data_IF_238991862639
#
_entry.id   IF_238991862639
#
_cell.length_a   1.000
_cell.length_b   1.000
_cell.length_c   1.000
_cell.angle_alpha   90.00
_cell.angle_beta   90.00
_cell.angle_gamma   90.00
#
_symmetry.space_group_name_H-M   'P 1'
#
loop_
_entity.id
_entity.type
_entity.pdbx_description
1 polymer ?
#
# COMPACT_ATOMS: atom_id res chain seq x y z
N UNK A 1 -49.13 17.31 44.14
CA UNK A 1 -49.44 16.15 42.77
C UNK A 1 -48.01 15.72 42.50
N UNK A 2 -46.99 14.34 43.28
CA UNK A 2 -47.33 13.20 43.61
C UNK A 2 -47.48 12.53 41.92
N UNK A 3 -46.38 11.68 41.67
CA UNK A 3 -46.06 10.30 40.99
C UNK A 3 -45.44 10.41 40.03
N UNK A 4 -44.86 9.84 39.45
CA UNK A 4 -43.39 8.82 39.68
C UNK A 4 -42.44 8.32 39.33
N UNK A 5 -41.29 8.19 39.79
CA UNK A 5 -40.26 6.86 39.52
C UNK A 5 -40.90 5.73 38.85
N UNK A 6 -39.63 5.76 37.77
CA UNK A 6 -39.28 4.43 37.83
C UNK A 6 -39.67 3.92 36.51
N UNK A 7 -38.42 2.60 35.90
CA UNK A 7 -38.29 1.67 34.96
C UNK A 7 -38.60 2.03 33.24
N UNK A 8 -37.21 2.40 32.63
CA UNK A 8 -37.06 1.28 31.65
C UNK A 8 -35.66 0.85 31.61
N UNK A 9 -34.88 0.58 32.68
CA UNK A 9 -34.07 -0.88 32.50
C UNK A 9 -34.83 -2.28 32.11
N UNK A 10 -35.56 -2.36 30.56
CA UNK A 10 -36.30 -3.09 30.15
C UNK A 10 -36.22 -3.70 28.60
N UNK A 11 -34.71 -3.16 28.33
CA UNK A 11 -34.63 -3.70 26.68
C UNK A 11 -33.47 -4.46 26.74
N UNK A 12 -33.10 -5.08 27.93
CA UNK A 12 -31.89 -6.18 28.54
C UNK A 12 -32.53 -7.77 28.47
N UNK A 13 -33.89 -8.14 28.02
CA UNK A 13 -34.65 -9.69 28.23
C UNK A 13 -35.46 -9.55 26.95
N UNK A 14 -35.06 -9.25 25.69
CA UNK A 14 -35.59 -9.37 24.51
C UNK A 14 -34.79 -9.82 23.40
N UNK A 15 -33.63 -10.22 23.50
CA UNK A 15 -32.62 -10.31 22.27
C UNK A 15 -31.73 -11.91 23.05
N UNK A 16 -32.15 -12.58 23.06
CA UNK A 16 -31.84 -14.34 23.22
C UNK A 16 -31.38 -15.09 22.07
N UNK A 17 -32.18 -14.28 21.27
CA UNK A 17 -32.21 -14.80 19.52
C UNK A 17 -31.60 -13.97 18.24
N UNK A 18 -30.27 -13.38 18.80
CA UNK A 18 -29.55 -12.72 18.23
C UNK A 18 -28.18 -13.60 18.08
N UNK A 19 -27.93 -14.54 18.31
CA UNK A 19 -26.34 -15.40 18.71
C UNK A 19 -26.01 -15.47 17.01
N UNK A 20 -26.75 -15.12 16.05
CA UNK A 20 -25.93 -15.06 14.59
C UNK A 20 -25.62 -13.22 14.55
N UNK A 21 -26.60 -12.73 14.35
CA UNK A 21 -26.44 -11.19 14.10
C UNK A 21 -25.19 -10.79 14.96
N UNK A 22 -24.76 -10.99 16.60
CA UNK A 22 -23.48 -10.53 16.80
C UNK A 22 -22.29 -11.31 16.78
N UNK A 23 -22.76 -12.34 16.44
CA UNK A 23 -21.50 -13.03 15.57
C UNK A 23 -20.78 -12.28 14.59
N UNK A 24 -21.51 -12.24 13.18
CA UNK A 24 -21.25 -11.82 12.22
C UNK A 24 -20.59 -10.17 12.07
N UNK A 25 -21.73 -9.46 13.45
CA UNK A 25 -21.40 -7.84 13.51
C UNK A 25 -19.86 -8.14 13.53
N UNK A 26 -19.28 -8.90 14.69
CA UNK A 26 -18.09 -8.81 15.69
C UNK A 26 -16.85 -9.85 14.13
N UNK A 27 -17.10 -10.18 13.70
CA UNK A 27 -16.42 -10.68 12.59
C UNK A 27 -16.45 -9.79 11.70
N UNK A 28 -17.24 -9.11 11.05
CA UNK A 28 -16.83 -7.76 10.12
C UNK A 28 -16.28 -7.07 10.85
N UNK A 29 -16.12 -6.75 11.94
CA UNK A 29 -15.49 -5.50 13.24
C UNK A 29 -14.10 -5.99 13.46
N UNK A 30 -14.23 -7.63 13.35
CA UNK A 30 -12.51 -7.69 13.73
C UNK A 30 -11.79 -7.84 11.74
N UNK A 31 -12.52 -8.36 10.77
CA UNK A 31 -12.01 -8.01 9.62
C UNK A 31 -11.63 -6.87 9.55
N UNK A 32 -12.66 -6.09 9.41
CA UNK A 32 -12.47 -4.71 9.43
C UNK A 32 -11.00 -4.09 10.14
N UNK A 33 -10.77 -4.50 11.49
CA UNK A 33 -9.36 -4.62 12.18
C UNK A 33 -8.48 -4.95 11.65
N UNK A 34 -8.51 -6.00 10.82
CA UNK A 34 -7.22 -6.32 10.37
C UNK A 34 -7.03 -5.95 9.30
N UNK A 35 -7.80 -5.58 8.06
CA UNK A 35 -8.02 -4.76 7.26
C UNK A 35 -7.34 -3.54 7.57
N UNK A 36 -7.53 -2.77 8.62
CA UNK A 36 -6.92 -1.26 9.34
C UNK A 36 -5.39 -1.96 9.58
N UNK A 37 -4.50 -1.56 8.51
CA UNK A 37 -3.13 -1.39 8.35
C UNK A 37 -2.90 -0.26 9.63
N UNK A 38 -3.56 0.74 10.43
CA UNK A 38 -3.93 1.74 11.00
C UNK A 38 -2.01 2.18 11.71
N UNK A 39 -1.35 0.60 12.13
CA UNK A 39 -0.41 1.21 13.00
C UNK A 39 1.21 0.99 11.85
N UNK A 40 1.13 0.90 10.67
CA UNK A 40 1.88 0.96 9.35
C UNK A 40 1.60 1.61 8.24
N UNK A 41 0.77 2.73 8.32
CA UNK A 41 0.70 3.75 7.23
C UNK A 41 1.64 4.27 6.60
N UNK A 42 1.46 4.68 5.54
CA UNK A 42 2.30 4.96 4.18
C UNK A 42 1.45 6.36 3.62
N UNK A 43 2.45 7.02 4.27
CA UNK A 43 2.29 8.99 3.95
C UNK A 43 3.60 9.32 2.03
N UNK A 44 2.45 9.17 0.96
CA UNK A 44 3.38 9.56 0.48
C UNK A 44 3.23 11.13 -0.14
N UNK A 45 4.37 11.61 -0.75
CA UNK A 45 3.95 12.71 -1.72
C UNK A 45 4.60 13.22 -2.58
N UNK A 46 3.85 13.51 -3.52
CA UNK A 46 4.12 13.29 -5.43
C UNK A 46 4.23 15.10 -5.48
N UNK A 47 4.90 15.44 -6.48
CA UNK A 47 5.20 16.91 -6.74
C UNK A 47 5.34 16.46 -8.42
N UNK A 48 4.46 16.97 -9.46
CA UNK A 48 4.14 17.25 -10.31
C UNK A 48 3.70 18.48 -10.94
N UNK A 49 3.97 18.28 -12.47
CA UNK A 49 3.10 19.55 -13.67
C UNK A 49 2.13 19.47 -14.11
N UNK A 50 0.41 19.92 -13.72
CA UNK A 50 -0.42 19.26 -14.38
C UNK A 50 -0.63 19.66 -15.51
N UNK A 51 -1.62 19.08 -16.60
CA UNK A 51 -2.02 19.78 -17.86
C UNK A 51 -2.44 21.32 -18.50
N UNK A 52 -2.54 22.14 -17.41
CA UNK A 52 -2.58 23.63 -17.16
C UNK A 52 -1.31 23.66 -17.08
N UNK A 53 -0.14 23.28 -16.92
CA UNK A 53 1.32 24.01 -16.50
C UNK A 53 1.49 24.63 -15.18
N UNK A 54 0.88 24.09 -14.42
CA UNK A 54 0.99 24.51 -12.61
C UNK A 54 1.64 23.34 -12.11
N UNK A 55 2.29 23.82 -11.17
CA UNK A 55 3.42 22.75 -10.43
C UNK A 55 2.08 22.27 -9.20
N UNK A 56 1.91 20.76 -8.79
CA UNK A 56 1.22 20.38 -8.14
C UNK A 56 1.75 19.90 -7.00
N UNK A 57 1.01 19.58 -5.57
CA UNK A 57 2.12 19.17 -4.78
C UNK A 57 0.55 18.19 -4.20
N UNK A 58 0.70 16.86 -4.29
CA UNK A 58 -0.23 15.83 -3.05
C UNK A 58 0.20 15.20 -1.92
N UNK A 59 -0.07 15.40 -0.89
CA UNK A 59 -0.19 13.98 -0.32
C UNK A 59 -0.77 13.24 0.66
N UNK A 60 -0.92 12.13 0.03
CA UNK A 60 -1.83 10.92 0.55
C UNK A 60 -0.90 10.32 1.81
N UNK A 61 -2.53 9.50 2.52
CA UNK A 61 -2.09 8.62 3.63
C UNK A 61 -2.65 7.68 2.83
N UNK A 62 -2.33 6.32 2.89
CA UNK A 62 -2.56 5.03 2.97
C UNK A 62 -2.59 4.04 4.08
N UNK A 63 -3.74 3.60 4.73
CA UNK A 63 -3.69 2.91 5.83
C UNK A 63 -4.56 1.50 5.76
N UNK A 64 -4.91 1.10 4.21
CA UNK A 64 -5.44 -0.07 4.45
C UNK A 64 -5.01 -1.26 4.00
N UNK A 65 -4.44 -2.44 4.27
CA UNK A 65 -3.89 -3.34 3.89
C UNK A 65 -4.76 -4.27 3.42
N UNK A 66 -4.31 -4.95 2.17
CA UNK A 66 -4.73 -5.54 0.91
C UNK A 66 -5.35 -6.90 2.08
N UNK A 67 -6.63 -7.42 1.97
CA UNK A 67 -7.06 -8.32 2.99
C UNK A 67 -6.25 -9.78 2.38
N UNK A 68 -5.84 -10.15 1.12
CA UNK A 68 -5.34 -10.91 0.85
C UNK A 68 -3.43 -11.32 1.28
N UNK A 69 -3.37 -12.15 1.85
CA UNK A 69 -2.23 -12.51 2.47
C UNK A 69 -1.17 -12.70 1.36
N UNK A 70 -1.25 -12.84 0.43
CA UNK A 70 -0.31 -13.20 -1.18
C UNK A 70 0.59 -11.47 -1.10
N UNK A 71 -0.61 -10.28 -0.31
CA UNK A 71 0.46 -8.92 -1.55
C UNK A 71 0.88 -7.96 -0.27
N UNK A 72 0.86 -8.64 0.80
CA UNK A 72 1.75 -7.57 1.58
C UNK A 72 2.45 -8.67 2.86
N UNK A 73 3.45 -8.84 1.87
CA UNK A 73 4.80 -9.97 1.95
C UNK A 73 5.86 -10.62 1.83
N UNK A 74 6.48 -10.94 2.44
CA UNK A 74 7.83 -11.34 1.72
C UNK A 74 7.64 -13.13 1.71
N UNK A 75 7.84 -13.51 0.13
CA UNK A 75 8.04 -14.64 -0.51
C UNK A 75 9.18 -15.39 -1.33
N UNK A 76 9.62 -16.49 0.06
CA UNK A 76 10.86 -16.98 -0.59
C UNK A 76 10.65 -17.61 -1.73
N UNK A 77 11.75 -17.73 -2.83
CA UNK A 77 11.47 -17.96 -4.26
C UNK A 77 12.56 -19.19 -4.23
N UNK A 78 12.38 -20.26 -5.09
CA UNK A 78 13.28 -21.58 -5.11
C UNK A 78 14.85 -21.02 -4.99
N UNK A 79 15.24 -19.97 -5.61
CA UNK A 79 16.50 -19.80 -6.02
C UNK A 79 17.38 -18.63 -4.83
N UNK A 80 16.31 -18.70 -3.78
CA UNK A 80 16.87 -18.46 -2.53
C UNK A 80 16.94 -16.64 -2.41
N UNK A 81 16.24 -15.57 -3.55
CA UNK A 81 15.56 -14.31 -3.81
C UNK A 81 14.19 -14.53 -2.58
N UNK A 82 14.04 -13.05 -2.29
CA UNK A 82 12.54 -12.77 -1.92
C UNK A 82 11.74 -11.55 -2.59
N UNK A 83 10.39 -12.03 -2.86
CA UNK A 83 9.78 -11.39 -3.72
C UNK A 83 8.89 -10.57 -2.43
N UNK A 84 9.33 -9.34 -2.34
CA UNK A 84 8.41 -8.37 -1.07
C UNK A 84 7.37 -7.14 -1.89
N UNK A 85 6.08 -7.76 -1.56
CA UNK A 85 5.17 -6.45 -1.85
C UNK A 85 4.32 -6.12 -0.40
N UNK A 86 4.22 -4.70 -1.01
CA UNK A 86 3.81 -3.61 -0.01
C UNK A 86 2.69 -3.09 -0.51
N UNK A 87 1.62 -3.52 0.06
CA UNK A 87 0.34 -2.55 -0.77
C UNK A 87 -0.57 -1.67 0.65
N UNK A 88 -0.97 -0.20 0.03
CA UNK A 88 -1.80 -0.04 1.20
C UNK A 88 -2.79 1.02 0.50
N UNK A 89 -3.93 0.80 0.73
CA UNK A 89 -5.21 1.75 0.38
C UNK A 89 -5.29 3.02 1.46
N UNK A 90 -6.08 3.81 0.88
CA UNK A 90 -6.50 5.39 1.45
C UNK A 90 -7.78 5.06 2.11
N UNK A 91 -9.02 4.05 1.24
CA UNK A 91 -10.08 3.09 2.25
C UNK A 91 -10.11 1.85 1.56
N UNK A 92 -11.42 1.10 1.73
CA UNK A 92 -11.31 -0.38 1.45
C UNK A 92 -11.57 -0.62 0.09
N UNK A 93 -12.04 0.55 -0.99
CA UNK A 93 -12.71 0.31 -1.85
C UNK A 93 -11.47 0.42 -3.36
N UNK A 94 -9.94 0.43 -2.57
CA UNK A 94 -8.82 0.47 -3.95
C UNK A 94 -8.79 0.99 -4.91
N UNK A 95 -9.68 2.35 -4.64
CA UNK A 95 -10.03 3.65 -5.69
C UNK A 95 -8.04 4.28 -5.54
N UNK A 96 -7.65 4.16 -4.57
CA UNK A 96 -6.77 4.87 -3.96
C UNK A 96 -5.47 4.20 -3.52
N UNK A 97 -4.36 4.32 -3.74
CA UNK A 97 -3.01 3.05 -3.10
C UNK A 97 -1.74 3.31 -3.93
N UNK A 98 -1.14 2.53 -2.67
CA UNK A 98 0.15 2.81 -3.10
C UNK A 98 0.91 1.10 -3.10
N UNK A 99 1.37 0.70 -4.53
CA UNK A 99 1.94 -0.50 -4.51
C UNK A 99 3.76 -0.74 -4.60
N UNK A 100 4.29 -1.27 -3.86
CA UNK A 100 5.53 -1.91 -4.31
C UNK A 100 6.17 -3.14 -4.53
N UNK A 101 6.33 -3.30 -5.42
CA UNK A 101 7.09 -4.64 -5.58
C UNK A 101 8.52 -4.87 -5.96
N UNK A 102 9.40 -5.27 -5.16
CA UNK A 102 10.59 -5.53 -5.47
C UNK A 102 10.83 -6.98 -5.27
N UNK A 103 12.44 -7.14 -5.76
CA UNK A 103 13.28 -8.58 -5.55
C UNK A 103 14.24 -8.55 -4.70
N UNK A 104 14.71 -8.61 -3.94
CA UNK A 104 15.61 -8.77 -2.60
C UNK A 104 16.50 -9.97 -2.44
N UNK A 105 17.55 -9.99 -3.07
CA UNK A 105 18.68 -11.15 -2.63
C UNK A 105 19.47 -10.58 -1.69
N UNK A 106 19.06 -11.72 -0.72
CA UNK A 106 19.82 -11.68 0.63
C UNK A 106 21.42 -11.99 0.64
N UNK A 107 22.07 -12.94 -0.23
CA UNK A 107 23.13 -12.73 -0.22
C UNK A 107 24.03 -12.12 -0.96
N UNK A 108 23.66 -11.04 -2.19
CA UNK A 108 24.13 -10.16 -2.28
C UNK A 108 24.02 -8.78 -1.56
N UNK A 109 22.59 -8.65 -1.33
CA UNK A 109 22.29 -7.47 -0.71
C UNK A 109 21.41 -6.28 -1.57
N UNK A 110 21.05 -7.12 -3.03
CA UNK A 110 20.91 -6.35 -4.18
C UNK A 110 18.92 -6.76 -4.49
N UNK A 111 18.83 -5.55 -4.88
CA UNK A 111 17.41 -5.47 -5.47
C UNK A 111 18.00 -5.46 -6.98
N UNK A 112 16.81 -6.39 -7.54
CA UNK A 112 17.29 -6.47 -8.74
C UNK A 112 15.95 -6.64 -9.77
N UNK A 113 15.11 -6.28 -9.13
CA UNK A 113 13.33 -5.97 -10.15
C UNK A 113 12.92 -4.95 -9.17
N UNK A 114 12.15 -3.95 -9.62
CA UNK A 114 11.58 -2.97 -9.38
C UNK A 114 10.13 -2.22 -9.87
N UNK A 115 9.13 -2.54 -9.09
CA UNK A 115 7.98 -2.23 -9.78
C UNK A 115 7.00 -0.88 -8.59
N UNK A 116 6.24 -0.48 -9.22
CA UNK A 116 5.91 0.83 -8.14
C UNK A 116 4.48 1.17 -9.24
N UNK A 117 3.19 1.01 -8.73
CA UNK A 117 2.19 1.96 -8.86
C UNK A 117 1.60 3.00 -7.24
N UNK A 118 1.21 4.01 -7.98
CA UNK A 118 0.40 4.87 -7.10
C UNK A 118 -0.75 5.49 -7.58
N UNK A 119 -1.55 5.38 -7.44
CA UNK A 119 -3.19 5.89 -7.93
C UNK A 119 -4.02 6.55 -6.48
N UNK A 120 -4.56 7.94 -6.97
CA UNK A 120 -4.90 8.48 -6.51
C UNK A 120 -6.08 9.45 -7.41
N UNK A 121 -7.11 9.71 -7.36
CA UNK A 121 -8.90 10.23 -7.18
C UNK A 121 -8.93 11.52 -6.45
N UNK A 122 -7.78 12.28 -6.81
CA UNK A 122 -8.02 13.93 -5.87
C UNK A 122 -7.66 14.95 -6.70
N UNK A 123 -8.40 15.67 -6.83
CA UNK A 123 -8.03 17.45 -7.48
C UNK A 123 -8.83 17.61 -8.81
N UNK A 124 -10.01 16.51 -9.21
CA UNK A 124 -11.04 17.33 -10.46
C UNK A 124 -9.19 17.53 -11.73
N UNK A 125 -8.33 16.66 -11.87
CA UNK A 125 -7.61 16.60 -12.81
C UNK A 125 -7.37 15.30 -13.50
N UNK A 126 -7.52 14.91 -14.50
CA UNK A 126 -7.62 13.70 -15.06
C UNK A 126 -5.95 12.54 -14.30
N UNK A 127 -6.26 12.08 -13.81
CA UNK A 127 -5.97 10.58 -13.38
C UNK A 127 -4.47 10.79 -13.14
N UNK A 128 -4.58 11.29 -11.78
CA UNK A 128 -3.39 10.82 -11.06
C UNK A 128 -2.25 9.50 -10.68
N UNK A 129 -2.17 9.08 -11.36
CA UNK A 129 -1.43 7.98 -11.88
C UNK A 129 0.08 7.88 -12.06
N UNK A 130 0.86 7.16 -10.98
CA UNK A 130 2.08 6.73 -11.59
C UNK A 130 2.50 4.92 -11.45
N UNK A 131 2.68 4.76 -12.53
CA UNK A 131 3.05 3.58 -13.08
C UNK A 131 4.50 3.51 -13.62
N UNK A 132 5.81 3.01 -13.16
CA UNK A 132 7.00 2.21 -13.51
C UNK A 132 7.39 1.07 -12.74
N UNK A 133 8.27 0.58 -13.33
CA UNK A 133 8.96 -0.18 -13.33
C UNK A 133 10.37 -0.26 -13.77
N UNK A 134 11.47 -0.79 -13.28
CA UNK A 134 12.66 -1.35 -13.37
C UNK A 134 12.91 -2.44 -13.53
N UNK A 135 13.72 -3.48 -14.41
CA UNK A 135 14.23 -4.31 -14.58
C UNK A 135 15.74 -4.63 -15.18
N UNK A 136 16.54 -4.70 -14.35
CA UNK A 136 18.70 -4.82 -14.89
C UNK A 136 18.48 -3.87 -14.96
N UNK A 137 19.10 -3.14 -16.26
CA UNK A 137 19.70 -1.73 -16.45
C UNK A 137 18.71 -0.25 -16.09
N UNK A 138 19.61 0.79 -15.52
CA UNK A 138 18.43 1.74 -15.02
C UNK A 138 17.88 2.76 -16.20
N UNK A 139 16.67 2.29 -16.09
CA UNK A 139 15.90 3.95 -17.39
C UNK A 139 16.79 4.94 -17.34
N UNK A 140 16.43 5.31 -19.06
CA UNK A 140 16.91 6.52 -19.37
C UNK A 140 16.14 7.58 -18.42
N UNK A 141 16.74 8.90 -17.64
CA UNK A 141 15.17 9.76 -17.35
C UNK A 141 14.77 9.68 -16.04
N UNK A 142 14.39 7.80 -15.58
CA UNK A 142 14.20 7.74 -14.05
C UNK A 142 14.99 7.07 -13.11
N UNK A 143 14.98 8.00 -11.91
CA UNK A 143 15.32 7.34 -10.72
C UNK A 143 14.55 7.11 -9.86
N UNK A 144 14.77 5.43 -9.85
CA UNK A 144 14.09 4.04 -8.57
C UNK A 144 14.66 3.99 -7.70
N UNK A 145 14.59 4.70 -6.43
CA UNK A 145 15.77 4.49 -5.51
C UNK A 145 14.65 3.69 -4.34
N UNK A 146 15.07 2.48 -3.59
CA UNK A 146 14.38 1.92 -2.45
C UNK A 146 15.56 1.90 -1.59
N UNK A 147 15.83 2.69 -0.71
CA UNK A 147 16.70 2.37 0.54
C UNK A 147 16.47 1.85 1.68
N UNK A 148 16.87 0.59 1.71
CA UNK A 148 16.54 -0.78 2.52
C UNK A 148 17.27 -0.78 3.45
N UNK A 149 16.72 0.35 4.79
CA UNK A 149 17.30 0.41 6.30
C UNK A 149 17.50 -0.79 6.81
N UNK A 150 16.63 -1.80 6.89
CA UNK A 150 16.53 -3.06 7.76
C UNK A 150 15.65 -4.18 6.72
N UNK A 151 15.95 -4.98 6.94
CA UNK A 151 14.95 -6.45 6.67
C UNK A 151 15.39 -7.29 7.69
N UNK A 152 14.24 -7.91 8.36
CA UNK A 152 13.97 -9.70 8.84
C UNK A 152 13.48 -10.53 7.89
N UNK A 153 14.02 -11.41 7.45
CA UNK A 153 13.48 -12.40 6.24
C UNK A 153 12.60 -13.43 7.29
N UNK A 154 13.11 -13.80 8.45
CA UNK A 154 12.14 -14.50 9.33
C UNK A 154 11.23 -14.05 9.90
N UNK A 155 11.02 -12.49 10.12
CA UNK A 155 9.95 -12.18 11.46
C UNK A 155 9.11 -11.35 10.47
N UNK A 156 9.49 -10.57 9.16
CA UNK A 156 9.09 -10.04 8.22
C UNK A 156 8.96 -8.04 8.44
N UNK A 157 9.67 -8.22 9.21
CA UNK A 157 9.51 -6.51 9.83
C UNK A 157 11.17 -6.02 8.73
N UNK A 158 10.59 -5.15 8.27
CA UNK A 158 11.04 -4.45 7.16
C UNK A 158 10.81 -2.41 7.08
N UNK A 159 12.25 -1.74 6.97
CA UNK A 159 12.11 -0.39 7.13
C UNK A 159 12.82 -0.17 5.74
N UNK A 160 12.28 1.03 5.08
CA UNK A 160 12.96 1.38 3.70
C UNK A 160 12.23 2.84 4.14
N UNK A 161 12.99 3.29 2.76
CA UNK A 161 12.54 4.90 1.88
C UNK A 161 12.76 4.62 0.37
N UNK A 162 11.82 5.34 -0.33
CA UNK A 162 11.42 5.30 -1.44
C UNK A 162 11.39 6.37 -2.12
N UNK A 163 11.78 6.88 -3.12
CA UNK A 163 12.48 8.13 -3.94
C UNK A 163 11.93 7.36 -5.45
N UNK A 164 11.45 8.30 -5.97
CA UNK A 164 10.84 8.07 -7.72
C UNK A 164 10.69 9.35 -7.95
N UNK A 165 11.84 9.39 -9.26
CA UNK A 165 11.67 10.56 -10.08
C UNK A 165 11.64 10.44 -11.40
N UNK A 166 10.72 10.67 -12.29
CA UNK A 166 10.86 10.59 -14.04
C UNK A 166 11.06 12.07 -14.37
N UNK A 167 11.78 12.17 -15.31
CA UNK A 167 12.30 13.77 -15.84
C UNK A 167 11.42 13.72 -17.08
N UNK A 168 11.43 14.87 -17.87
CA UNK A 168 10.33 15.09 -19.20
C UNK A 168 10.37 14.01 -19.97
N UNK A 169 11.88 13.92 -20.30
CA UNK A 169 12.06 12.96 -21.18
C UNK A 169 11.35 11.57 -20.61
N UNK A 170 11.46 10.81 -19.56
CA UNK A 170 11.09 10.00 -19.11
C UNK A 170 9.68 9.53 -19.53
N UNK A 171 8.80 10.66 -18.61
CA UNK A 171 7.56 10.53 -19.07
C UNK A 171 6.89 10.80 -20.55
N UNK A 172 7.77 11.69 -21.48
CA UNK A 172 6.67 11.59 -23.20
C UNK A 172 7.32 9.63 -23.25
N UNK A 173 8.24 9.02 -22.75
CA UNK A 173 8.73 8.10 -23.65
C UNK A 173 7.99 6.64 -22.82
N UNK A 174 7.76 6.89 -21.64
CA UNK A 174 7.12 6.18 -20.58
C UNK A 174 5.83 5.50 -21.08
N UNK A 175 5.50 4.46 -21.22
CA UNK A 175 4.52 3.39 -21.76
C UNK A 175 3.39 3.48 -21.35
N UNK A 176 3.20 3.61 -19.79
CA UNK A 176 2.77 3.26 -18.69
C UNK A 176 2.24 4.89 -18.32
N UNK A 177 1.38 5.01 -16.61
CA UNK A 177 0.51 6.17 -16.54
C UNK A 177 1.32 6.90 -15.47
N UNK A 178 1.75 8.16 -16.06
CA UNK A 178 1.94 9.37 -14.94
C UNK A 178 1.36 10.43 -14.85
N UNK A 179 1.01 11.28 -14.22
CA UNK A 179 0.44 12.59 -13.93
C UNK A 179 0.12 13.68 -15.18
N UNK A 180 1.83 13.85 -15.98
CA UNK A 180 1.73 14.47 -17.28
C UNK A 180 2.52 14.07 -17.70
N UNK A 181 2.72 13.42 -19.01
CA UNK A 181 3.71 12.25 -19.66
C UNK A 181 4.49 14.01 -20.58
N UNK A 182 3.93 14.96 -21.01
CA UNK A 182 4.86 16.16 -21.16
C UNK A 182 5.69 16.48 -19.83
N UNK A 183 5.60 16.13 -18.46
CA UNK A 183 7.09 17.14 -17.73
C UNK A 183 7.00 16.04 -16.62
N UNK A 184 8.35 16.53 -16.03
CA UNK A 184 8.79 15.74 -14.65
C UNK A 184 7.80 15.53 -13.59
N UNK A 185 7.92 14.62 -12.72
CA UNK A 185 7.41 14.24 -11.63
C UNK A 185 8.39 13.46 -10.39
N UNK A 186 7.77 13.61 -9.12
CA UNK A 186 8.41 12.87 -7.78
C UNK A 186 7.25 12.37 -6.94
N UNK A 187 7.77 11.29 -6.49
CA UNK A 187 6.89 10.84 -5.12
C UNK A 187 8.39 9.98 -4.28
N UNK A 188 8.00 10.32 -3.35
CA UNK A 188 8.79 9.85 -2.22
C UNK A 188 8.05 9.15 -1.03
N UNK A 189 8.54 8.72 -0.11
CA UNK A 189 7.25 7.71 0.82
C UNK A 189 8.40 6.91 1.94
N UNK A 190 7.87 6.73 3.06
CA UNK A 190 9.06 5.79 3.75
C UNK A 190 7.78 4.65 3.93
N UNK A 191 8.63 3.32 4.80
CA UNK A 191 7.48 2.09 5.34
C UNK A 191 8.35 1.37 6.15
N UNK A 192 7.81 1.30 7.52
CA UNK A 192 8.33 0.72 8.99
C UNK A 192 7.32 0.22 9.03
N UNK A 193 7.19 -1.52 8.86
CA UNK A 193 6.02 -1.90 9.46
C UNK A 193 6.66 -4.17 9.10
N UNK A 194 5.77 -4.87 9.03
CA UNK A 194 5.87 -6.14 9.47
C UNK A 194 4.96 -6.52 8.14
N UNK A 195 5.39 -7.45 7.57
CA UNK A 195 4.93 -8.26 6.04
C UNK A 195 4.77 -9.57 6.44
N UNK A 196 3.86 -10.44 6.22
CA UNK A 196 3.67 -12.32 6.48
C UNK A 196 4.78 -12.42 5.55
N UNK A 197 5.02 -13.67 5.90
CA UNK A 197 6.37 -14.65 5.12
C UNK A 197 5.90 -15.91 5.11
N UNK A 198 6.15 -16.11 3.54
CA UNK A 198 6.24 -17.43 2.71
C UNK A 198 7.47 -18.27 2.13
N UNK A 199 7.08 -19.16 2.69
CA UNK A 199 8.35 -20.35 1.71
C UNK A 199 7.83 -20.75 0.79
N UNK A 200 7.92 -20.88 -0.83
CA UNK A 200 6.90 -21.39 -1.42
C UNK A 200 7.40 -22.51 -1.97
N UNK A 201 8.49 -23.30 -1.63
CA UNK A 201 8.53 -24.51 -1.58
C UNK A 201 7.55 -25.42 -0.65
N UNK A 202 7.21 -24.83 0.59
CA UNK A 202 5.93 -25.81 1.13
C UNK A 202 4.58 -25.81 0.79
N UNK A 203 4.50 -24.87 -0.70
CA UNK A 203 2.90 -24.98 -0.54
C UNK A 203 2.92 -26.05 -1.80
N UNK A 204 1.45 -26.91 -1.39
CA UNK A 204 1.47 -27.98 -1.55
C UNK A 204 0.45 -27.93 -3.40
N UNK A 205 0.61 -28.61 -4.09
CA UNK A 205 0.29 -28.78 -5.79
C UNK A 205 -1.50 -28.50 -5.67
#
# INVERSE_FOLDING_TARGET
MKRSFVFFCALMAGALSFSSCNKDLKDDLNELKREMGVDEPITATTTFTDLKNAERKVTATFKYKWSNSYSDAMRKNLNGTYDIYIRRYQDRYDENGIELYFVYDPTTKKIIYKDFELYWDDLGLSNGEIDVNEEGDPETGLTFNIDLKSIDLQTGAINLDVKIEGTKEYANNNQYNVPNKNSAFSTAFSFNGKLSVYDMSEQPN
#
